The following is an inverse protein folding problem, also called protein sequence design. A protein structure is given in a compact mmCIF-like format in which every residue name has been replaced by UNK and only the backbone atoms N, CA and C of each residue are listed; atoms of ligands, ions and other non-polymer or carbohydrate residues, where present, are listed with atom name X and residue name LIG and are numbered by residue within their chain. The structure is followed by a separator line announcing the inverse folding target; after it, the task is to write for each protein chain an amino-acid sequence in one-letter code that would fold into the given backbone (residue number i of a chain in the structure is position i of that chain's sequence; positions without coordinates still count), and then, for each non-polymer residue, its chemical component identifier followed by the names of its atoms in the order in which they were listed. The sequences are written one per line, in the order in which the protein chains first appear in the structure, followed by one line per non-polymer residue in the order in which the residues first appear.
data_IF_370069840508
#
_entry.id   IF_370069840508
#
_cell.length_a   1.000
_cell.length_b   1.000
_cell.length_c   1.000
_cell.angle_alpha   90.00
_cell.angle_beta   90.00
_cell.angle_gamma   90.00
#
_symmetry.space_group_name_H-M   'P 1'
#
loop_
_entity.id
_entity.type
_entity.pdbx_description
1 polymer ?
#
# COMPACT_ATOMS: atom_id res chain seq x y z
N UNK A 1 -27.63 7.15 -20.75
CA UNK A 1 -26.25 6.88 -20.63
C UNK A 1 -25.77 6.33 -20.31
N UNK A 2 -25.76 4.88 -19.78
CA UNK A 2 -25.43 4.48 -18.38
C UNK A 2 -23.97 5.00 -18.18
N UNK A 3 -23.42 5.35 -16.77
CA UNK A 3 -22.21 5.58 -16.49
C UNK A 3 -21.55 4.10 -15.86
N UNK A 4 -20.10 4.04 -16.52
CA UNK A 4 -19.69 2.72 -16.27
C UNK A 4 -18.98 3.01 -15.32
N UNK A 5 -18.65 1.44 -14.53
CA UNK A 5 -18.76 1.03 -13.38
C UNK A 5 -17.56 2.12 -12.78
N UNK A 6 -17.82 2.73 -11.77
CA UNK A 6 -16.77 2.99 -10.85
C UNK A 6 -15.38 2.69 -10.75
N UNK A 7 -14.33 3.67 -10.97
CA UNK A 7 -12.88 2.91 -10.83
C UNK A 7 -12.48 2.00 -9.98
N UNK A 8 -13.08 2.33 -8.22
CA UNK A 8 -12.53 1.18 -7.16
C UNK A 8 -13.43 0.03 -7.22
N UNK A 9 -14.73 -0.14 -8.00
CA UNK A 9 -15.02 -1.42 -8.64
C UNK A 9 -14.58 -1.99 -9.80
N UNK A 10 -14.26 -1.85 -10.88
CA UNK A 10 -13.57 -1.83 -11.85
C UNK A 10 -12.11 -2.88 -11.07
N UNK A 11 -11.38 -2.05 -10.28
CA UNK A 11 -10.31 -2.66 -9.59
C UNK A 11 -10.64 -3.56 -8.67
N UNK A 12 -11.68 -3.79 -8.45
CA UNK A 12 -11.68 -4.69 -6.99
C UNK A 12 -12.36 -6.38 -7.84
N UNK A 13 -13.07 -6.03 -8.64
CA UNK A 13 -13.37 -7.40 -9.63
C UNK A 13 -12.08 -7.35 -10.56
N UNK A 14 -11.05 -6.80 -10.62
CA UNK A 14 -9.57 -7.24 -11.97
C UNK A 14 -9.40 -8.34 -11.10
N UNK A 15 -9.12 -9.50 -12.30
CA UNK A 15 -8.64 -11.06 -12.07
C UNK A 15 -7.34 -10.77 -12.12
N UNK A 16 -6.24 -9.80 -13.10
CA UNK A 16 -5.23 -10.26 -13.31
C UNK A 16 -4.21 -8.96 -13.14
N UNK A 17 -2.89 -8.68 -12.29
CA UNK A 17 -2.52 -7.11 -12.44
C UNK A 17 -3.19 -6.32 -14.03
N UNK A 18 -2.75 -7.05 -15.04
CA UNK A 18 -2.93 -6.19 -16.44
C UNK A 18 -4.37 -5.60 -16.23
N UNK A 19 -5.66 -6.22 -15.74
CA UNK A 19 -6.89 -5.83 -15.55
C UNK A 19 -7.05 -4.59 -14.67
N UNK A 20 -6.17 -4.55 -13.57
CA UNK A 20 -6.09 -3.24 -12.79
C UNK A 20 -5.73 -1.85 -13.16
N UNK A 21 -4.42 -2.28 -14.21
CA UNK A 21 -3.27 -1.34 -14.88
C UNK A 21 -3.93 -0.60 -15.48
N UNK A 22 -5.05 -1.72 -16.38
CA UNK A 22 -5.90 -0.99 -17.67
C UNK A 22 -7.35 -0.51 -17.26
N UNK A 23 -7.62 -0.77 -16.30
CA UNK A 23 -9.05 0.16 -15.55
C UNK A 23 -8.00 1.48 -15.17
N UNK A 24 -7.16 1.47 -14.18
CA UNK A 24 -6.63 2.56 -13.93
C UNK A 24 -6.12 3.95 -14.90
N UNK A 25 -5.68 3.21 -16.08
CA UNK A 25 -5.45 3.72 -17.21
C UNK A 25 -6.11 4.34 -17.92
N UNK A 26 -7.55 3.76 -17.98
CA UNK A 26 -8.68 4.10 -19.07
C UNK A 26 -9.34 4.95 -18.19
N UNK A 27 -9.19 4.57 -16.79
CA UNK A 27 -10.05 6.05 -16.04
C UNK A 27 -9.00 6.98 -15.87
N UNK A 28 -7.77 7.40 -16.20
CA UNK A 28 -7.32 8.64 -16.13
C UNK A 28 -7.53 9.12 -17.98
N UNK A 29 -7.33 8.17 -18.80
CA UNK A 29 -7.67 8.82 -20.04
C UNK A 29 -9.28 9.36 -20.17
N UNK A 30 -9.68 8.94 -19.27
CA UNK A 30 -11.50 9.54 -19.39
C UNK A 30 -11.42 10.55 -18.68
N UNK A 31 -10.55 11.53 -17.61
CA UNK A 31 -10.39 12.39 -17.03
C UNK A 31 -11.08 11.69 -15.49
N UNK A 32 -11.69 10.51 -15.31
CA UNK A 32 -11.93 10.39 -14.14
C UNK A 32 -11.16 10.60 -12.89
N UNK A 33 -11.55 10.88 -11.72
CA UNK A 33 -10.84 11.63 -10.75
C UNK A 33 -10.27 10.17 -9.95
N UNK A 34 -8.61 9.94 -9.86
CA UNK A 34 -8.43 8.53 -9.90
C UNK A 34 -7.82 9.20 -7.43
N UNK A 35 -8.91 8.41 -6.83
CA UNK A 35 -8.24 8.98 -5.36
C UNK A 35 -7.34 7.97 -4.64
N UNK A 36 -6.89 8.36 -3.76
CA UNK A 36 -5.85 7.16 -2.65
C UNK A 36 -6.61 6.21 -2.32
N UNK A 37 -8.08 5.85 -2.48
CA UNK A 37 -8.67 4.99 -2.09
C UNK A 37 -8.52 3.58 -3.29
N UNK A 38 -8.60 4.45 -4.53
CA UNK A 38 -8.29 3.64 -5.70
C UNK A 38 -6.77 3.11 -6.19
N UNK A 39 -5.83 3.74 -5.64
CA UNK A 39 -4.57 3.79 -5.63
C UNK A 39 -3.44 2.76 -4.76
N UNK A 40 -4.52 2.61 -3.51
CA UNK A 40 -3.89 1.93 -2.95
C UNK A 40 -4.49 0.13 -2.67
N UNK A 41 -5.96 0.49 -2.90
CA UNK A 41 -6.21 -0.78 -3.62
C UNK A 41 -6.11 -1.59 -4.74
N UNK A 42 -5.00 -0.53 -5.90
CA UNK A 42 -4.62 -1.10 -6.98
C UNK A 42 -3.28 -1.61 -6.81
N UNK A 43 -2.77 -1.14 -5.53
CA UNK A 43 -1.43 -1.75 -5.45
C UNK A 43 -1.77 -3.04 -4.51
N UNK A 44 -2.42 -3.34 -3.73
CA UNK A 44 -2.85 -4.39 -3.47
C UNK A 44 -3.47 -5.35 -4.33
N UNK A 45 -4.12 -5.11 -5.10
CA UNK A 45 -4.83 -6.21 -6.21
C UNK A 45 -4.03 -6.51 -6.74
N UNK A 46 -3.22 -5.99 -7.27
CA UNK A 46 -1.97 -6.11 -8.42
C UNK A 46 -0.92 -7.04 -7.83
N UNK A 47 -0.90 -6.84 -6.59
CA UNK A 47 0.50 -7.87 -5.77
C UNK A 47 -0.11 -9.05 -5.17
N UNK A 48 -1.67 -8.94 -4.85
CA UNK A 48 -2.57 -10.21 -4.48
C UNK A 48 -2.35 -11.81 -5.96
N UNK A 49 -2.39 -10.29 -6.81
CA UNK A 49 -3.06 -11.07 -8.17
C UNK A 49 -1.61 -11.60 -9.30
N UNK A 50 -0.32 -10.80 -8.73
CA UNK A 50 0.25 -10.90 -9.38
C UNK A 50 1.99 -11.40 -8.93
N UNK A 51 1.44 -12.57 -7.17
CA UNK A 51 3.14 -12.41 -7.15
C UNK A 51 3.36 -13.89 -7.31
N UNK A 52 2.89 -14.66 -8.60
CA UNK A 52 3.53 -15.68 -9.19
C UNK A 52 4.42 -15.12 -10.08
N UNK A 53 4.62 -13.64 -10.52
CA UNK A 53 5.79 -12.94 -11.59
C UNK A 53 5.37 -11.50 -11.30
N UNK A 54 6.26 -11.21 -9.90
CA UNK A 54 6.67 -9.79 -9.23
C UNK A 54 7.71 -9.06 -10.56
N UNK A 55 8.25 -9.46 -11.24
CA UNK A 55 9.55 -8.87 -11.73
C UNK A 55 8.54 -8.78 -13.46
N UNK A 56 7.65 -9.24 -13.87
CA UNK A 56 6.71 -8.42 -15.41
C UNK A 56 6.25 -7.43 -14.54
N UNK A 57 5.35 -7.23 -13.43
CA UNK A 57 4.75 -6.65 -12.76
C UNK A 57 5.54 -5.49 -12.05
N UNK A 58 6.86 -5.28 -12.03
CA UNK A 58 7.47 -4.34 -11.62
C UNK A 58 8.25 -3.42 -12.82
N UNK A 59 8.30 -4.59 -13.91
CA UNK A 59 8.83 -3.66 -15.18
C UNK A 59 7.39 -3.08 -16.21
N UNK A 60 6.47 -3.28 -15.92
CA UNK A 60 5.46 -2.83 -16.30
C UNK A 60 5.22 -1.23 -16.11
N UNK A 61 5.61 -0.13 -17.36
CA UNK A 61 5.34 1.01 -16.48
C UNK A 61 4.49 1.94 -16.56
N UNK A 62 3.17 1.16 -16.62
CA UNK A 62 1.86 1.72 -15.58
C UNK A 62 1.97 1.62 -14.24
N UNK A 63 2.59 0.32 -13.68
CA UNK A 63 2.66 -0.03 -12.52
C UNK A 63 3.76 1.01 -11.98
N UNK A 64 4.88 1.50 -12.53
CA UNK A 64 5.63 2.33 -12.11
C UNK A 64 5.19 4.04 -12.43
N UNK A 65 4.47 4.03 -13.33
CA UNK A 65 3.42 5.12 -12.99
C UNK A 65 2.77 5.40 -11.65
N UNK A 66 1.91 4.12 -11.52
CA UNK A 66 0.73 3.99 -9.91
C UNK A 66 1.33 4.30 -8.78
N UNK A 67 3.08 3.75 -8.79
CA UNK A 67 3.58 4.20 -7.55
C UNK A 67 4.22 5.48 -7.70
N UNK A 68 4.56 5.90 -8.56
CA UNK A 68 5.37 7.55 -8.60
C UNK A 68 3.44 7.94 -7.96
N UNK A 69 1.92 8.12 -8.79
CA UNK A 69 1.14 9.00 -8.13
C UNK A 69 0.84 8.56 -6.88
N UNK A 70 1.85 7.23 -6.24
CA UNK A 70 0.90 6.92 -5.00
C UNK A 70 1.84 8.12 -4.43
N UNK A 71 3.69 8.03 -4.57
CA UNK A 71 4.27 8.81 -3.80
C UNK A 71 4.02 10.17 -3.89
N UNK A 72 3.37 10.82 -5.03
CA UNK A 72 2.80 11.98 -5.37
C UNK A 72 1.42 12.58 -4.29
N UNK A 73 0.27 11.38 -4.02
CA UNK A 73 -0.45 11.75 -3.39
C UNK A 73 -0.03 11.48 -2.16
N UNK A 74 1.10 10.34 -1.13
CA UNK A 74 1.57 10.75 0.06
C UNK A 74 2.26 12.28 0.42
N UNK A 75 3.28 12.82 -0.35
CA UNK A 75 3.62 14.13 -0.57
C UNK A 75 2.22 15.16 0.11
N UNK A 76 1.14 14.88 -1.33
CA UNK A 76 0.68 16.05 -1.18
C UNK A 76 -0.31 16.18 -0.47
N UNK A 77 -1.59 15.33 -0.38
CA UNK A 77 -2.81 14.85 0.24
C UNK A 77 -2.33 13.75 1.22
N UNK A 78 -1.11 13.70 2.29
CA UNK A 78 -1.15 12.46 3.13
C UNK A 78 -2.52 12.18 4.51
N UNK A 79 -2.58 12.88 4.72
CA UNK A 79 -4.17 12.69 5.46
C UNK A 79 -5.41 12.11 4.48
N UNK A 80 -5.20 12.04 3.77
CA UNK A 80 -6.25 11.68 2.65
C UNK A 80 -6.31 9.67 2.60
N UNK A 81 -4.42 8.91 3.20
CA UNK A 81 -4.41 7.97 3.47
C UNK A 81 -4.68 7.52 4.86
N UNK A 82 -5.57 6.53 4.97
CA UNK A 82 -5.87 5.97 6.03
C UNK A 82 -5.36 4.78 6.44
N UNK A 83 -4.98 4.31 7.62
CA UNK A 83 -4.37 3.11 7.99
C UNK A 83 -4.29 1.82 7.02
N UNK A 84 -5.50 1.70 6.60
CA UNK A 84 -5.51 0.47 5.81
C UNK A 84 -4.87 1.17 4.65
N UNK A 85 -4.76 2.27 4.11
CA UNK A 85 -4.39 2.67 2.90
C UNK A 85 -2.64 2.49 2.44
N UNK A 86 -2.16 2.95 3.76
CA UNK A 86 -0.79 3.14 3.71
C UNK A 86 -0.21 1.36 4.63
N UNK A 87 -0.80 0.78 4.87
CA UNK A 87 -0.54 -0.83 5.02
C UNK A 87 -0.59 -1.35 3.87
N UNK A 88 -1.46 -1.63 3.07
CA UNK A 88 -1.74 -1.84 1.60
C UNK A 88 -0.38 -1.63 0.57
N UNK A 89 -0.35 0.06 0.70
CA UNK A 89 0.60 0.05 0.14
C UNK A 89 2.17 -0.35 -0.02
N UNK A 90 2.53 -0.42 1.22
CA UNK A 90 3.68 -1.27 1.51
C UNK A 90 3.72 -2.92 1.66
N UNK A 91 2.00 -3.03 1.94
CA UNK A 91 2.64 -4.60 1.83
C UNK A 91 2.44 -5.25 0.28
N UNK A 92 1.76 -4.57 -0.74
CA UNK A 92 1.97 -4.53 -2.18
C UNK A 92 3.15 -4.01 -2.92
N UNK A 93 3.65 -3.33 -2.21
CA UNK A 93 5.14 -3.19 -2.56
C UNK A 93 6.28 -4.06 -2.27
N UNK A 94 5.73 -4.54 -1.13
CA UNK A 94 6.96 -5.71 -0.44
C UNK A 94 6.83 -7.28 -0.94
N UNK A 95 5.53 -7.13 -1.11
CA UNK A 95 4.75 -8.77 -1.99
C UNK A 95 5.41 -8.83 -3.66
N UNK A 96 5.49 -8.10 -3.75
CA UNK A 96 5.85 -7.42 -5.23
C UNK A 96 7.27 -7.46 -5.51
N UNK A 97 8.52 -7.35 -4.47
CA UNK A 97 9.69 -7.40 -3.93
C UNK A 97 10.27 -5.79 -4.38
N UNK A 98 9.46 -4.89 -4.69
CA UNK A 98 9.75 -3.49 -5.18
C UNK A 98 10.81 -2.67 -3.94
N UNK A 99 11.83 -2.35 -4.16
CA UNK A 99 13.03 -1.85 -3.25
C UNK A 99 12.77 -0.42 -3.49
N UNK A 100 11.19 0.38 -3.10
CA UNK A 100 10.89 1.56 -3.53
C UNK A 100 11.21 2.23 -2.51
N UNK A 101 12.65 2.70 -1.80
CA UNK A 101 12.91 3.40 -1.07
C UNK A 101 12.12 4.72 0.12
N UNK A 102 12.10 5.25 -1.39
CA UNK A 102 11.41 6.33 -1.02
C UNK A 102 9.66 6.56 -1.27
N UNK A 103 8.87 5.22 -1.68
CA UNK A 103 7.70 5.14 -0.85
C UNK A 103 7.22 4.57 0.20
N UNK A 104 8.48 3.44 0.82
CA UNK A 104 8.61 3.64 2.36
C UNK A 104 8.98 4.37 3.52
N UNK A 105 9.86 5.44 3.12
CA UNK A 105 9.99 6.74 3.63
C UNK A 105 9.03 7.38 3.78
N UNK A 106 7.83 7.49 2.59
CA UNK A 106 6.84 8.73 3.08
C UNK A 106 6.04 7.82 3.71
N UNK A 107 5.35 6.51 3.79
CA UNK A 107 4.77 5.69 4.66
C UNK A 107 5.34 5.57 5.90
N UNK A 108 6.62 5.28 6.51
CA UNK A 108 6.96 5.50 7.41
C UNK A 108 6.82 6.75 8.36
N UNK A 109 7.41 8.10 7.29
CA UNK A 109 6.64 9.46 8.23
C UNK A 109 5.24 9.30 8.22
N UNK A 110 3.91 8.54 7.49
CA UNK A 110 2.70 8.37 7.79
C UNK A 110 2.38 8.18 8.71
N UNK A 111 2.96 6.89 9.59
CA UNK A 111 2.77 5.93 10.29
C UNK A 111 3.07 6.76 11.82
N UNK A 112 4.42 6.77 11.82
CA UNK A 112 4.96 8.21 12.83
C UNK A 112 4.87 9.43 13.38
N UNK A 113 3.03 10.22 12.89
CA UNK A 113 3.10 11.03 12.46
C UNK A 113 2.43 11.50 14.11
N UNK A 114 2.91 12.75 14.42
CA UNK A 114 2.62 12.97 16.15
C UNK A 114 0.92 12.91 16.11
N UNK A 115 0.20 13.75 14.96
CA UNK A 115 -1.23 13.69 14.94
C UNK A 115 -1.93 12.01 14.87
N UNK A 116 -1.21 10.91 15.05
CA UNK A 116 -1.77 9.70 14.47
C UNK A 116 -0.99 8.59 15.88
N UNK A 117 -2.06 8.17 16.43
CA UNK A 117 -1.90 7.03 17.43
C UNK A 117 -1.74 5.76 16.86
N UNK A 118 -0.95 5.31 17.11
CA UNK A 118 -0.61 4.07 16.33
C UNK A 118 -1.68 2.88 17.18
N UNK A 119 -2.62 2.87 18.19
CA UNK A 119 -3.30 2.28 18.39
C UNK A 119 -4.98 2.37 17.11
N UNK A 120 -4.42 3.45 16.45
CA UNK A 120 -5.66 3.65 15.45
C UNK A 120 -5.41 2.53 14.07
N UNK A 121 -4.37 1.77 14.20
CA UNK A 121 -4.05 1.01 13.32
C UNK A 121 -4.54 -0.76 13.76
N UNK A 122 -5.27 -1.42 12.80
CA UNK A 122 -5.03 -2.65 13.59
C UNK A 122 -4.31 -3.62 13.85
N UNK A 123 -3.85 -4.35 14.75
CA UNK A 123 -2.92 -5.31 15.01
C UNK A 123 -2.06 -6.02 13.67
N UNK A 124 -3.44 -6.40 12.35
CA UNK A 124 -2.97 -6.70 11.28
C UNK A 124 -2.26 -5.88 10.62
N UNK A 125 -2.69 -4.71 10.44
CA UNK A 125 -1.99 -3.29 9.58
C UNK A 125 -0.54 -3.25 9.89
N UNK A 126 -0.55 -3.50 11.64
CA UNK A 126 0.72 -2.66 11.47
C UNK A 126 1.82 -4.15 11.93
N UNK A 127 1.37 -5.37 11.91
CA UNK A 127 2.52 -6.57 11.51
C UNK A 127 2.33 -6.39 9.68
N UNK A 128 1.28 -5.95 9.10
CA UNK A 128 1.83 -5.91 7.43
C UNK A 128 2.91 -5.05 6.98
N UNK A 129 2.75 -3.76 8.24
CA UNK A 129 3.99 -2.71 7.90
C UNK A 129 5.16 -3.36 8.00
N UNK A 130 4.93 -3.99 9.49
CA UNK A 130 6.59 -4.26 10.00
C UNK A 130 7.06 -5.02 8.50
N UNK A 131 6.37 -6.37 8.58
CA UNK A 131 6.79 -7.56 7.63
C UNK A 131 7.31 -6.69 6.23
N UNK A 132 6.18 -5.90 5.86
CA UNK A 132 6.82 -5.34 4.55
C UNK A 132 7.73 -4.64 4.68
N UNK A 133 8.72 -3.74 5.51
CA UNK A 133 9.73 -3.32 5.65
C UNK A 133 10.98 -4.32 6.05
N UNK A 134 10.83 -5.30 6.68
CA UNK A 134 12.02 -6.52 6.52
C UNK A 134 11.45 -7.23 5.38
N UNK A 135 10.51 -7.40 4.48
CA UNK A 135 10.71 -7.96 3.01
C UNK A 135 12.01 -7.71 2.47
N UNK A 136 11.70 -6.42 2.23
CA UNK A 136 12.35 -5.41 1.12
C UNK A 136 14.15 -4.61 1.74
N UNK A 137 14.17 -5.16 3.43
CA UNK A 137 15.64 -5.18 4.02
C UNK A 137 15.39 -4.04 3.92
N UNK A 138 14.26 -2.88 4.51
CA UNK A 138 14.57 -1.34 4.42
C UNK A 138 14.78 -1.09 6.08
N UNK A 139 15.76 -0.26 6.95
CA UNK A 139 16.14 -0.10 7.96
C UNK A 139 15.02 0.86 8.19
N UNK A 140 14.42 0.94 9.71
CA UNK A 140 13.20 1.50 9.64
C UNK A 140 13.07 1.40 11.58
N UNK A 141 14.30 1.87 12.06
CA UNK A 141 14.36 1.56 13.18
C UNK A 141 13.22 1.90 14.26
N UNK A 142 13.03 3.60 13.84
CA UNK A 142 11.62 4.29 14.78
C UNK A 142 10.59 3.62 14.66
N UNK A 143 10.56 3.16 13.23
CA UNK A 143 8.85 2.24 13.37
C UNK A 143 8.90 0.79 13.94
N UNK A 144 10.23 0.26 13.96
CA UNK A 144 10.18 -1.19 14.52
C UNK A 144 10.32 -0.68 15.93
N UNK A 145 10.50 0.10 16.47
CA UNK A 145 10.32 0.53 18.16
C UNK A 145 8.90 1.26 18.81
N UNK A 146 8.26 2.02 17.49
CA UNK A 146 7.25 2.21 17.75
C UNK A 146 5.83 1.02 17.59
N UNK A 147 6.14 0.02 16.74
CA UNK A 147 5.02 -1.05 16.63
C UNK A 147 5.57 -2.08 17.71
N UNK A 148 6.67 -2.05 18.04
CA UNK A 148 6.72 -2.87 19.63
C UNK A 148 6.54 -2.44 20.59
N UNK A 149 6.17 -1.27 20.90
CA UNK A 149 5.86 -0.25 21.86
C UNK A 149 4.73 -1.10 22.03
N UNK A 150 4.02 -0.51 20.92
CA UNK A 150 2.15 -0.40 20.54
C UNK A 150 1.76 -2.69 20.88
N UNK A 151 2.86 -3.42 20.68
CA UNK A 151 2.86 -5.00 20.94
C UNK A 151 2.84 -5.47 22.11
N UNK A 152 3.37 -4.70 22.93
CA UNK A 152 3.25 -4.56 24.19
C UNK A 152 1.91 -4.02 24.89
N UNK A 153 1.21 -3.22 24.30
CA UNK A 153 -0.04 -3.19 24.61
C UNK A 153 -1.10 -3.57 23.85
N UNK A 154 -1.12 -4.70 22.92
CA UNK A 154 -1.96 -5.47 21.70
C UNK A 154 -1.54 -7.17 21.80
N UNK A 155 -1.50 -7.49 23.08
CA UNK A 155 -1.14 -9.24 23.01
C UNK A 155 -1.18 -9.74 21.16
N UNK A 156 -2.79 -9.47 20.54
CA UNK A 156 -2.33 -9.91 19.14
C UNK A 156 -1.39 -9.50 18.24
N UNK A 157 -1.19 -8.25 18.51
CA UNK A 157 0.21 -7.58 17.75
C UNK A 157 1.15 -8.47 17.88
N UNK A 158 1.40 -9.05 19.22
CA UNK A 158 2.98 -9.59 20.05
C UNK A 158 3.05 -10.46 18.78
N UNK A 159 1.96 -11.74 19.03
CA UNK A 159 1.83 -13.07 18.80
C UNK A 159 2.26 -12.85 17.17
N UNK A 160 1.62 -12.25 16.28
CA UNK A 160 1.48 -11.48 15.08
C UNK A 160 2.70 -11.51 14.30
N UNK A 161 3.70 -10.57 14.81
CA UNK A 161 5.02 -10.10 14.70
C UNK A 161 6.17 -11.25 15.38
N UNK A 162 5.70 -12.30 16.45
CA UNK A 162 6.65 -13.54 16.47
C UNK A 162 6.70 -14.56 15.23
N UNK A 163 5.74 -14.54 14.26
CA UNK A 163 5.35 -15.45 13.49
C UNK A 163 5.98 -14.85 12.03
N UNK A 164 6.58 -13.45 11.95
CA UNK A 164 6.43 -13.19 10.66
C UNK A 164 7.95 -13.07 10.14
#
# INVERSE_FOLDING_TARGET
GGKGLPLQEKITQSATPNDVLNAVISSQQQGEQITVADLATAMHRIASAGAGNPDAVINDRRFQNLVILVEKQLQHKPRDFSEQHLANVVWGAAKLRLPRKPLFHLVQVQVLRKDRKLSAFSPQQLAAIAWSFATVSIEAPHLFDAVQDEARRQPQLAGMLEQA
#
